data_IF_596802802881
#
_entry.id   IF_596802802881
#
_cell.length_a   1.000
_cell.length_b   1.000
_cell.length_c   1.000
_cell.angle_alpha   90.00
_cell.angle_beta   90.00
_cell.angle_gamma   90.00
#
_symmetry.space_group_name_H-M   'P 1'
#
loop_
_entity.id
_entity.type
_entity.pdbx_description
1 polymer ?
#
# COMPACT_ATOMS: atom_id res chain seq x y z
N UNK A 1 -31.34 -26.05 33.86
CA UNK A 1 -30.87 -25.07 32.42
C UNK A 1 -31.92 -26.22 31.12
N UNK A 2 -32.19 -27.23 30.65
CA UNK A 2 -32.98 -27.32 30.08
C UNK A 2 -34.62 -26.66 29.80
N UNK A 3 -35.37 -27.08 31.36
CA UNK A 3 -36.57 -26.47 31.59
C UNK A 3 -36.81 -24.78 30.86
N UNK A 4 -35.71 -23.93 31.11
CA UNK A 4 -36.05 -22.45 30.60
C UNK A 4 -36.31 -21.86 29.47
N UNK A 5 -35.24 -23.18 28.31
CA UNK A 5 -34.95 -23.15 26.78
C UNK A 5 -36.28 -23.18 26.40
N UNK A 6 -37.14 -24.34 26.74
CA UNK A 6 -37.61 -25.01 26.14
C UNK A 6 -39.32 -24.19 26.20
N UNK A 7 -39.73 -23.59 27.95
CA UNK A 7 -40.34 -22.64 27.72
C UNK A 7 -40.67 -21.64 27.50
N UNK A 8 -39.37 -20.93 26.89
CA UNK A 8 -39.27 -19.71 26.21
C UNK A 8 -39.47 -20.03 24.61
N UNK A 9 -38.85 -21.26 23.86
CA UNK A 9 -39.14 -21.73 22.82
C UNK A 9 -40.67 -21.75 22.78
N UNK A 10 -41.36 -23.01 23.42
CA UNK A 10 -43.06 -22.60 23.48
C UNK A 10 -44.00 -21.32 23.39
N UNK A 11 -43.56 -20.29 24.50
CA UNK A 11 -44.25 -18.91 24.34
C UNK A 11 -43.62 -18.26 23.60
N UNK A 12 -42.49 -18.01 22.49
CA UNK A 12 -42.06 -17.33 21.36
C UNK A 12 -43.21 -18.26 20.34
N UNK A 13 -43.55 -19.48 20.22
CA UNK A 13 -44.27 -19.98 19.43
C UNK A 13 -45.82 -19.39 19.72
N UNK A 14 -46.45 -19.86 20.40
CA UNK A 14 -47.56 -18.69 20.96
C UNK A 14 -47.97 -17.33 20.68
N UNK A 15 -46.75 -16.67 21.02
CA UNK A 15 -46.81 -15.13 20.68
C UNK A 15 -46.51 -15.01 19.08
N UNK A 16 -45.77 -15.64 18.30
CA UNK A 16 -46.05 -15.89 16.72
C UNK A 16 -47.25 -16.22 16.65
N UNK A 17 -48.12 -17.02 16.95
CA UNK A 17 -49.23 -17.19 16.31
C UNK A 17 -50.64 -16.28 17.11
N UNK A 18 -50.32 -15.57 17.89
CA UNK A 18 -51.04 -14.26 18.84
C UNK A 18 -50.60 -13.19 17.40
N UNK A 19 -49.58 -13.01 17.24
CA UNK A 19 -49.00 -11.67 15.95
C UNK A 19 -50.16 -11.90 14.96
N UNK A 20 -50.34 -13.29 14.22
CA UNK A 20 -50.80 -14.10 13.09
C UNK A 20 -52.66 -13.35 13.36
N UNK A 21 -53.27 -14.05 14.34
CA UNK A 21 -54.57 -13.84 14.49
C UNK A 21 -54.65 -12.33 14.44
N UNK A 22 -53.73 -11.22 15.04
CA UNK A 22 -54.01 -10.11 15.17
C UNK A 22 -54.19 -9.46 13.48
N UNK A 23 -52.80 -9.76 13.46
CA UNK A 23 -53.03 -9.36 11.45
C UNK A 23 -54.02 -9.97 10.61
N UNK A 24 -54.41 -10.79 10.94
CA UNK A 24 -55.60 -11.35 10.31
C UNK A 24 -56.89 -10.95 10.50
N UNK A 25 -57.00 -10.43 11.56
CA UNK A 25 -58.31 -9.57 12.58
C UNK A 25 -58.44 -8.46 11.99
N UNK A 26 -56.96 -7.77 11.45
CA UNK A 26 -57.04 -6.25 10.89
C UNK A 26 -56.97 -5.54 12.06
N UNK A 27 -56.56 -5.62 13.57
CA UNK A 27 -55.83 -5.12 14.97
C UNK A 27 -55.25 -4.06 15.00
N UNK A 28 -56.42 -2.68 15.93
CA UNK A 28 -55.43 -1.41 15.62
C UNK A 28 -53.56 -1.71 15.78
N UNK A 29 -52.61 -1.26 14.87
CA UNK A 29 -51.63 -1.05 14.86
C UNK A 29 -50.78 -0.96 16.35
N UNK A 30 -51.30 -0.43 17.63
CA UNK A 30 -50.93 -0.60 18.72
C UNK A 30 -50.18 -1.82 19.10
N UNK A 31 -51.76 -2.54 18.86
CA UNK A 31 -51.88 -3.68 19.68
C UNK A 31 -50.47 -4.72 19.03
N UNK A 32 -50.44 -4.45 17.65
CA UNK A 32 -49.52 -5.25 17.18
C UNK A 32 -48.43 -4.98 16.87
N UNK A 33 -47.97 -3.55 17.41
CA UNK A 33 -46.54 -3.32 17.94
C UNK A 33 -46.42 -3.84 19.03
N UNK A 34 -47.53 -3.74 20.05
CA UNK A 34 -47.10 -4.17 21.37
C UNK A 34 -46.92 -5.59 21.68
N UNK A 35 -47.05 -6.46 21.01
CA UNK A 35 -47.08 -8.35 20.13
C UNK A 35 -46.17 -8.27 20.09
N UNK A 36 -45.29 -7.45 18.43
CA UNK A 36 -43.88 -7.49 17.99
C UNK A 36 -42.91 -7.35 19.22
N UNK A 37 -42.99 -6.13 19.92
CA UNK A 37 -42.11 -6.18 20.93
C UNK A 37 -41.88 -7.22 22.01
N UNK A 38 -43.24 -7.61 22.45
CA UNK A 38 -42.87 -8.57 23.29
C UNK A 38 -42.32 -9.94 22.39
N UNK A 39 -42.62 -10.29 21.43
CA UNK A 39 -41.54 -10.88 20.91
C UNK A 39 -40.23 -10.82 20.63
N UNK A 40 -39.69 -10.17 20.48
CA UNK A 40 -38.84 -9.37 20.74
C UNK A 40 -37.46 -9.79 21.88
N UNK A 41 -38.61 -9.15 23.06
CA UNK A 41 -37.99 -10.09 24.28
C UNK A 41 -37.56 -11.09 24.66
N UNK A 42 -39.12 -12.02 24.22
CA UNK A 42 -38.67 -13.53 24.38
C UNK A 42 -37.73 -13.94 23.73
N UNK A 43 -37.84 -13.59 22.32
CA UNK A 43 -36.25 -13.76 21.46
C UNK A 43 -34.65 -13.18 22.10
N UNK A 44 -34.77 -12.17 22.33
CA UNK A 44 -33.64 -11.68 23.39
C UNK A 44 -33.22 -12.43 24.32
N UNK A 45 -34.28 -13.11 25.52
CA UNK A 45 -34.11 -14.04 26.75
C UNK A 45 -33.51 -15.58 26.23
N UNK A 46 -34.35 -15.87 25.04
CA UNK A 46 -33.60 -17.05 24.35
C UNK A 46 -32.49 -16.78 23.94
N UNK A 47 -32.04 -15.58 23.23
CA UNK A 47 -30.53 -15.49 23.14
C UNK A 47 -29.83 -15.41 23.78
N UNK A 48 -29.91 -15.03 25.27
CA UNK A 48 -29.43 -14.86 26.48
C UNK A 48 -28.77 -16.31 26.78
N UNK A 49 -30.17 -17.05 27.22
CA UNK A 49 -30.11 -17.97 27.79
C UNK A 49 -29.22 -19.55 27.03
N UNK A 50 -29.09 -19.45 25.61
CA UNK A 50 -28.54 -20.39 25.00
C UNK A 50 -27.22 -19.90 24.26
N UNK A 51 -26.58 -18.82 24.61
CA UNK A 51 -25.35 -17.64 24.19
C UNK A 51 -25.15 -17.63 23.13
N UNK A 52 -26.40 -17.21 22.18
CA UNK A 52 -26.41 -17.44 20.56
C UNK A 52 -25.92 -15.92 20.60
N UNK A 53 -24.98 -15.78 19.43
CA UNK A 53 -24.75 -14.36 19.04
C UNK A 53 -25.79 -12.80 18.90
N UNK A 54 -26.12 -11.87 18.85
CA UNK A 54 -26.87 -11.27 18.53
C UNK A 54 -27.56 -11.53 17.02
N UNK A 55 -28.69 -11.02 16.84
CA UNK A 55 -29.08 -11.56 15.88
C UNK A 55 -28.93 -10.36 14.76
N UNK A 56 -28.43 -9.46 14.88
CA UNK A 56 -27.72 -8.33 13.75
C UNK A 56 -26.05 -8.35 14.08
N UNK A 57 -25.69 -9.43 14.55
CA UNK A 57 -24.17 -9.83 14.37
C UNK A 57 -23.59 -9.98 12.94
N UNK A 58 -23.49 -9.21 12.63
CA UNK A 58 -22.72 -9.65 10.91
C UNK A 58 -21.63 -10.52 11.03
N UNK A 59 -22.37 -12.03 10.66
CA UNK A 59 -21.65 -12.95 10.57
C UNK A 59 -20.04 -12.56 10.26
N UNK A 60 -18.87 -12.91 11.31
CA UNK A 60 -17.56 -12.62 11.01
C UNK A 60 -17.10 -13.16 9.67
N UNK A 61 -16.67 -12.49 8.62
CA UNK A 61 -16.34 -13.06 7.30
C UNK A 61 -14.77 -12.97 7.71
N UNK A 62 -14.04 -14.22 7.72
CA UNK A 62 -12.51 -14.59 7.83
C UNK A 62 -11.73 -14.25 6.66
N UNK A 63 -11.30 -13.25 6.66
CA UNK A 63 -10.49 -13.05 5.55
C UNK A 63 -8.85 -12.09 6.29
N UNK A 64 -8.24 -11.89 5.28
CA UNK A 64 -6.85 -10.59 4.96
C UNK A 64 -7.76 -9.72 4.34
N UNK A 65 -6.88 -8.37 4.98
CA UNK A 65 -7.28 -6.87 4.68
C UNK A 65 -7.17 -6.90 2.79
N UNK A 66 -7.96 -5.72 2.69
CA UNK A 66 -7.03 -5.70 0.93
C UNK A 66 -6.11 -5.70 -0.28
N UNK A 67 -5.09 -5.98 -0.30
CA UNK A 67 -3.73 -5.90 -1.10
C UNK A 67 -2.95 -6.78 0.47
N UNK A 68 -3.50 -7.42 0.69
CA UNK A 68 -2.56 -8.42 1.92
C UNK A 68 -2.60 -9.78 1.56
N UNK A 69 -1.83 -10.52 1.80
CA UNK A 69 -1.84 -12.33 2.05
C UNK A 69 -1.28 -12.54 3.37
N UNK A 70 -1.25 -13.98 3.60
CA UNK A 70 -0.94 -14.69 4.13
C UNK A 70 0.04 -15.45 3.39
N UNK A 71 0.96 -16.35 3.90
CA UNK A 71 2.19 -16.92 3.24
C UNK A 71 2.00 -18.06 3.99
N UNK A 72 2.34 -19.27 3.34
CA UNK A 72 2.60 -20.57 4.29
C UNK A 72 4.08 -21.08 4.28
N UNK A 73 4.10 -22.14 5.12
CA UNK A 73 5.39 -22.47 5.71
C UNK A 73 6.34 -22.48 4.70
N UNK A 74 5.90 -23.02 3.46
CA UNK A 74 6.94 -23.48 2.16
C UNK A 74 7.28 -22.14 1.55
N UNK A 75 6.17 -21.51 1.31
CA UNK A 75 6.47 -19.67 1.19
C UNK A 75 7.35 -19.17 1.96
N UNK A 76 7.22 -19.13 2.85
CA UNK A 76 7.96 -18.85 3.99
C UNK A 76 9.79 -19.27 3.73
N UNK A 77 9.93 -20.66 3.99
CA UNK A 77 11.49 -21.20 3.46
C UNK A 77 11.97 -20.78 2.04
N UNK A 78 10.94 -20.31 1.08
CA UNK A 78 11.31 -20.07 -0.32
C UNK A 78 11.82 -18.42 0.05
N UNK A 79 10.86 -17.12 0.71
CA UNK A 79 11.44 -16.41 0.73
C UNK A 79 12.93 -16.29 2.09
N UNK A 80 12.84 -17.03 3.00
CA UNK A 80 13.92 -17.17 3.55
C UNK A 80 15.66 -17.16 3.03
N UNK A 81 15.73 -17.64 1.79
CA UNK A 81 16.38 -18.18 1.07
C UNK A 81 16.76 -17.32 0.55
N UNK A 82 15.49 -16.13 -0.30
CA UNK A 82 16.04 -15.08 -1.15
C UNK A 82 16.46 -14.41 -0.59
N UNK A 83 15.78 -13.95 0.98
CA UNK A 83 16.72 -12.85 1.70
C UNK A 83 18.15 -13.23 2.39
N UNK A 84 18.56 -14.18 2.70
CA UNK A 84 20.19 -15.07 2.73
C UNK A 84 20.75 -14.60 1.52
N UNK A 85 20.37 -15.12 0.34
CA UNK A 85 20.71 -15.00 -1.10
C UNK A 85 21.34 -13.28 -0.87
N UNK A 86 20.09 -12.81 -0.87
CA UNK A 86 20.75 -10.77 -0.93
C UNK A 86 20.98 -10.06 -0.14
N UNK A 87 21.22 -10.96 1.37
CA UNK A 87 21.50 -9.92 2.43
C UNK A 87 23.30 -10.02 2.27
N UNK A 88 23.41 -11.73 1.77
CA UNK A 88 24.95 -12.27 1.54
C UNK A 88 25.63 -10.95 0.92
N UNK A 89 25.00 -10.88 -0.79
CA UNK A 89 25.30 -9.97 -1.25
C UNK A 89 25.76 -8.00 -0.86
N UNK A 90 24.62 -7.97 -0.14
CA UNK A 90 24.66 -6.30 1.30
C UNK A 90 26.15 -6.37 1.62
N UNK A 91 26.29 -7.46 2.72
CA UNK A 91 27.33 -7.58 3.47
C UNK A 91 28.74 -7.70 3.12
N UNK A 92 29.22 -8.65 1.74
CA UNK A 92 30.18 -8.69 1.07
C UNK A 92 30.50 -7.31 0.78
N UNK A 93 29.27 -6.23 0.26
CA UNK A 93 29.41 -4.92 0.25
C UNK A 93 29.84 -3.62 0.85
N UNK A 94 29.74 -4.40 2.09
CA UNK A 94 30.02 -3.34 3.40
C UNK A 94 28.63 -3.02 4.00
N UNK A 95 27.92 -3.33 3.49
CA UNK A 95 26.48 -2.59 4.04
C UNK A 95 26.13 -3.28 5.55
N UNK A 96 25.71 -2.48 6.41
CA UNK A 96 25.13 -2.96 7.46
C UNK A 96 23.60 -3.23 8.11
N UNK A 97 23.19 -3.79 8.36
CA UNK A 97 21.42 -3.58 8.77
C UNK A 97 21.42 -2.74 9.64
N UNK A 98 20.19 -2.05 9.57
CA UNK A 98 19.11 -1.29 10.08
C UNK A 98 18.18 -1.41 10.41
N UNK A 99 17.32 -1.53 11.47
CA UNK A 99 15.68 -1.32 11.70
C UNK A 99 15.20 0.25 11.75
N UNK A 100 13.96 0.18 11.65
CA UNK A 100 13.46 1.62 11.83
C UNK A 100 12.07 1.04 12.39
N UNK A 101 11.38 1.79 12.94
CA UNK A 101 9.88 1.72 13.07
C UNK A 101 8.87 1.37 11.78
N UNK A 102 7.94 0.86 12.24
CA UNK A 102 6.97 0.90 11.06
C UNK A 102 6.30 1.69 10.60
N UNK A 103 5.93 2.37 11.74
CA UNK A 103 5.63 4.11 11.89
C UNK A 103 6.27 5.16 11.84
N UNK A 104 6.04 6.10 11.63
CA UNK A 104 6.05 7.23 11.65
C UNK A 104 5.74 8.56 11.86
N UNK A 105 6.37 9.56 12.50
CA UNK A 105 5.56 10.58 12.77
C UNK A 105 5.16 11.22 11.29
N UNK A 106 3.56 11.49 11.32
CA UNK A 106 2.98 12.09 9.90
C UNK A 106 3.27 13.38 9.37
N UNK A 107 4.25 14.02 10.29
CA UNK A 107 5.07 15.51 9.56
C UNK A 107 6.17 15.21 8.98
N UNK A 108 7.03 13.70 9.32
CA UNK A 108 8.37 13.43 8.52
C UNK A 108 7.61 12.90 7.33
N UNK A 109 6.90 12.17 7.49
CA UNK A 109 6.26 11.49 5.96
C UNK A 109 5.47 12.29 4.86
N UNK A 110 4.68 13.27 5.43
CA UNK A 110 3.90 14.16 4.61
C UNK A 110 4.74 15.22 3.86
N UNK A 111 6.21 15.83 4.15
CA UNK A 111 6.65 16.67 3.64
C UNK A 111 7.78 15.86 2.48
N UNK A 112 7.87 14.65 2.31
CA UNK A 112 8.15 14.71 1.11
C UNK A 112 7.61 14.10 -0.21
N UNK A 113 6.29 13.49 0.08
CA UNK A 113 5.48 12.76 -0.98
C UNK A 113 4.85 13.60 -1.37
N UNK A 114 4.57 14.61 -1.22
CA UNK A 114 3.69 15.37 -2.21
C UNK A 114 2.29 15.03 -2.62
N UNK A 115 2.20 14.62 -3.81
CA UNK A 115 0.83 14.16 -4.43
C UNK A 115 0.87 12.71 -4.01
N UNK A 116 1.80 12.18 -3.27
CA UNK A 116 1.88 10.41 -3.23
C UNK A 116 0.92 10.69 -1.53
N UNK A 117 1.49 11.58 -0.78
CA UNK A 117 1.24 11.71 0.27
C UNK A 117 -0.29 11.06 0.77
N UNK A 118 -1.60 11.17 0.00
CA UNK A 118 -2.65 10.93 0.01
C UNK A 118 -2.63 9.11 0.04
N UNK A 119 -1.72 8.59 -0.64
CA UNK A 119 -1.32 7.19 -0.39
C UNK A 119 -1.04 6.58 1.24
N UNK A 120 -0.47 7.22 1.46
CA UNK A 120 0.26 7.03 3.32
C UNK A 120 -1.24 6.11 4.10
N UNK A 121 -0.80 5.54 4.88
CA UNK A 121 -2.03 5.19 5.71
C UNK A 121 -2.01 5.97 6.84
N UNK A 122 -2.92 6.37 7.54
CA UNK A 122 -2.75 7.22 9.06
C UNK A 122 -2.98 6.28 10.01
N UNK A 123 -2.81 6.57 11.01
CA UNK A 123 -3.30 5.70 12.10
C UNK A 123 -4.27 6.30 12.81
N UNK A 124 -5.44 6.21 13.43
CA UNK A 124 -6.37 6.32 14.46
C UNK A 124 -5.72 7.18 15.25
N UNK A 125 -6.09 8.63 15.74
CA UNK A 125 -5.83 9.27 16.85
C UNK A 125 -6.04 8.00 18.10
N UNK A 126 -4.75 8.08 19.12
CA UNK A 126 -5.09 7.03 19.94
C UNK A 126 -4.21 7.99 21.73
N UNK A 127 -4.34 9.12 20.99
CA UNK A 127 -3.74 10.16 21.83
C UNK A 127 -2.46 10.59 22.43
N UNK A 128 -1.89 11.18 21.71
CA UNK A 128 -0.04 11.68 21.50
C UNK A 128 0.19 12.31 20.37
N UNK A 129 0.83 11.80 19.69
CA UNK A 129 1.73 11.97 18.52
C UNK A 129 0.86 11.46 17.23
N UNK A 130 0.41 12.26 16.38
CA UNK A 130 -0.32 11.71 15.02
C UNK A 130 0.63 11.03 14.34
N UNK A 131 0.74 9.72 14.08
CA UNK A 131 1.57 9.03 13.25
C UNK A 131 0.38 8.05 12.27
N UNK A 132 1.71 7.74 11.31
CA UNK A 132 0.86 7.08 10.07
C UNK A 132 1.94 5.97 9.62
N UNK A 133 1.52 5.14 8.86
CA UNK A 133 2.51 3.89 8.19
C UNK A 133 3.21 4.28 7.41
N UNK A 134 4.61 3.73 7.47
CA UNK A 134 5.88 4.02 6.61
C UNK A 134 5.62 3.10 5.06
N UNK A 135 5.46 4.58 3.96
CA UNK A 135 5.33 4.39 2.84
C UNK A 135 6.54 3.83 2.17
N UNK A 136 8.03 4.22 2.43
CA UNK A 136 9.10 3.03 1.80
C UNK A 136 10.04 2.92 3.47
N UNK A 137 11.27 2.92 2.72
CA UNK A 137 12.21 3.05 4.19
C UNK A 137 13.59 4.28 4.10
N UNK A 138 13.23 5.09 2.93
CA UNK A 138 14.12 5.73 2.53
C UNK A 138 13.53 6.89 3.35
N UNK A 139 12.55 7.76 3.95
CA UNK A 139 12.26 8.58 4.72
C UNK A 139 12.77 8.45 6.01
N UNK A 140 11.97 6.95 6.47
CA UNK A 140 13.12 6.15 7.88
C UNK A 140 14.30 6.74 7.63
N UNK A 141 15.02 6.27 6.96
CA UNK A 141 16.65 6.35 6.63
C UNK A 141 16.87 7.53 6.81
N UNK A 142 16.47 8.37 5.70
CA UNK A 142 16.91 9.72 6.00
C UNK A 142 16.72 10.47 7.62
N UNK A 143 15.50 9.86 7.85
CA UNK A 143 15.48 10.68 9.28
C UNK A 143 16.40 9.18 10.13
N UNK A 144 16.67 8.69 9.94
CA UNK A 144 17.64 8.14 11.22
C UNK A 144 19.25 8.50 10.90
N UNK A 145 19.72 9.04 9.52
CA UNK A 145 20.67 9.49 9.47
C UNK A 145 20.83 11.20 10.44
N UNK A 146 19.57 12.13 9.91
CA UNK A 146 19.97 13.44 11.16
C UNK A 146 19.87 13.07 12.03
N UNK A 147 18.93 12.00 12.41
CA UNK A 147 18.60 11.93 13.96
C UNK A 147 20.22 11.77 15.06
N UNK A 148 20.71 10.43 14.25
CA UNK A 148 21.97 10.08 14.96
C UNK A 148 23.00 11.14 14.33
N UNK A 149 23.16 12.05 13.90
CA UNK A 149 24.37 12.53 12.73
C UNK A 149 25.15 11.70 12.02
N UNK A 150 24.39 11.07 11.70
CA UNK A 150 25.28 9.55 10.41
C UNK A 150 25.92 10.73 9.55
N UNK A 151 27.03 10.54 9.20
CA UNK A 151 28.06 11.40 8.02
C UNK A 151 28.79 10.43 7.10
N UNK A 152 28.84 9.12 7.12
CA UNK A 152 28.80 7.69 6.39
C UNK A 152 28.37 6.62 6.92
N UNK A 153 27.71 6.05 5.97
CA UNK A 153 27.03 4.61 6.08
C UNK A 153 26.60 3.78 4.86
N UNK A 154 26.66 2.72 4.40
CA UNK A 154 26.52 2.24 3.81
C UNK A 154 25.44 0.58 4.58
N UNK A 155 23.90 1.16 4.05
CA UNK A 155 22.72 0.59 4.92
C UNK A 155 22.17 -0.50 4.07
N UNK A 156 21.80 -1.33 4.24
CA UNK A 156 20.67 -2.19 3.99
C UNK A 156 19.36 -2.49 4.72
N UNK A 157 18.12 -2.71 4.18
CA UNK A 157 16.91 -2.94 5.30
C UNK A 157 15.83 -3.39 4.36
N UNK A 158 15.61 -4.60 4.88
CA UNK A 158 14.20 -4.78 4.15
C UNK A 158 13.31 -5.79 5.13
N UNK A 159 12.30 -4.68 4.65
CA UNK A 159 11.12 -4.58 5.61
C UNK A 159 9.88 -4.46 4.66
N UNK A 160 8.54 -4.29 5.70
CA UNK A 160 7.30 -4.29 5.12
C UNK A 160 6.88 -2.76 5.23
N UNK A 161 6.69 -2.59 3.89
CA UNK A 161 6.13 -0.85 4.08
C UNK A 161 4.37 -0.95 3.42
N UNK A 162 3.91 0.02 3.55
CA UNK A 162 2.23 0.53 3.44
C UNK A 162 2.16 1.34 2.16
N UNK A 163 1.26 0.67 1.75
CA UNK A 163 0.57 2.11 0.53
C UNK A 163 -1.14 1.85 0.13
N UNK A 164 -1.70 2.64 0.40
CA UNK A 164 -3.17 3.01 0.48
C UNK A 164 -3.76 2.89 -0.87
N UNK A 165 -2.72 2.36 -1.88
CA UNK A 165 -3.42 2.10 -3.53
C UNK A 165 -4.03 1.05 -3.76
N UNK A 166 -4.62 1.35 -5.42
CA UNK A 166 -4.96 0.19 -5.18
C UNK A 166 -5.09 -1.13 -5.66
N UNK A 167 -5.17 -2.26 -4.97
CA UNK A 167 -4.04 -3.26 -5.51
C UNK A 167 -4.86 -4.43 -6.14
N UNK A 168 -3.80 -4.29 -7.46
CA UNK A 168 -3.84 -5.17 -8.10
C UNK A 168 -3.00 -6.62 -8.11
N UNK A 169 -3.21 -7.53 -7.22
CA UNK A 169 -2.99 -8.71 -6.95
C UNK A 169 -2.70 -9.66 -7.74
N UNK A 170 -2.86 -9.96 -9.30
CA UNK A 170 -2.51 -10.43 -10.09
C UNK A 170 -1.38 -9.85 -10.92
N UNK A 171 -1.20 -8.74 -10.32
CA UNK A 171 0.14 -7.99 -11.30
C UNK A 171 1.14 -7.50 -9.76
N UNK A 172 1.28 -8.09 -9.24
CA UNK A 172 2.03 -8.25 -7.49
C UNK A 172 1.76 -7.09 -6.93
N UNK A 173 0.97 -5.81 -7.45
CA UNK A 173 0.68 -4.84 -6.63
C UNK A 173 -0.32 -5.16 -5.46
N UNK A 174 1.00 -4.75 -4.44
CA UNK A 174 0.16 -4.85 -2.87
C UNK A 174 0.09 -4.07 -2.07
N UNK A 175 -0.93 -4.25 -1.13
CA UNK A 175 -1.22 -2.55 -0.15
C UNK A 175 0.30 -2.76 1.22
N UNK A 176 0.48 -4.14 1.33
CA UNK A 176 1.66 -4.33 2.52
C UNK A 176 2.79 -5.28 1.36
N UNK A 177 3.74 -4.30 1.45
CA UNK A 177 4.97 -5.41 0.33
C UNK A 177 5.93 -5.13 1.20
N UNK A 178 7.15 -6.48 0.73
CA UNK A 178 8.34 -6.39 1.21
C UNK A 178 9.20 -5.14 0.38
N UNK A 179 9.81 -4.29 0.51
CA UNK A 179 10.86 -3.34 -0.21
C UNK A 179 13.05 -3.63 0.65
N UNK A 180 13.60 -4.02 -0.76
CA UNK A 180 14.66 -4.01 -0.16
C UNK A 180 16.05 -3.22 -0.25
N UNK A 181 16.26 -2.51 0.64
CA UNK A 181 17.07 -1.20 0.33
C UNK A 181 18.04 -1.28 0.67
N UNK A 182 18.72 -0.96 -0.36
CA UNK A 182 20.82 -1.14 -0.31
C UNK A 182 21.27 0.85 -0.35
N UNK A 183 21.13 0.89 0.44
CA UNK A 183 21.76 2.63 0.15
C UNK A 183 23.07 3.19 0.75
N UNK A 184 23.98 4.13 0.55
CA UNK A 184 25.38 4.55 0.61
C UNK A 184 25.01 5.97 0.74
N UNK A 185 25.40 6.30 2.18
CA UNK A 185 25.10 7.92 2.27
C UNK A 185 26.63 8.22 2.64
N UNK A 186 26.97 9.38 1.85
CA UNK A 186 28.37 10.16 2.92
C UNK A 186 28.97 10.95 1.71
N UNK A 187 30.15 11.13 1.37
CA UNK A 187 31.08 12.09 0.77
C UNK A 187 31.69 11.13 -0.51
N UNK A 188 31.57 11.05 -1.54
CA UNK A 188 32.01 9.90 -2.06
C UNK A 188 32.41 10.91 -3.32
N UNK A 189 33.56 10.26 -4.42
CA UNK A 189 33.98 11.05 -5.67
C UNK A 189 32.29 10.33 -6.14
N UNK A 190 32.28 11.53 -7.57
CA UNK A 190 31.24 11.46 -8.61
C UNK A 190 31.20 9.79 -9.67
N UNK A 191 29.92 9.33 -9.37
CA UNK A 191 29.52 8.00 -9.87
C UNK A 191 30.21 6.62 -9.16
N UNK A 192 31.23 7.04 -8.05
CA UNK A 192 31.79 5.98 -7.76
C UNK A 192 30.73 5.06 -6.75
N UNK A 193 29.72 5.94 -5.90
CA UNK A 193 28.37 5.01 -5.26
C UNK A 193 27.43 4.37 -6.20
N UNK A 194 27.59 5.34 -7.08
CA UNK A 194 26.46 5.18 -8.04
C UNK A 194 26.62 3.66 -8.89
N UNK A 195 28.38 3.21 -9.04
CA UNK A 195 28.11 2.48 -10.15
C UNK A 195 28.48 0.85 -9.33
N UNK A 196 28.68 1.43 -7.39
CA UNK A 196 28.23 0.28 -6.95
C UNK A 196 26.86 0.04 -6.39
N UNK A 197 26.30 0.75 -6.37
CA UNK A 197 24.58 0.67 -6.55
C UNK A 197 24.37 -0.66 -7.46
N UNK A 198 24.70 0.09 -8.91
CA UNK A 198 24.06 -1.09 -10.20
C UNK A 198 25.09 -2.24 -9.97
N UNK A 199 26.14 -2.36 -9.75
CA UNK A 199 26.85 -3.87 -9.35
C UNK A 199 26.06 -4.41 -8.51
N UNK A 200 25.63 -4.24 -7.01
CA UNK A 200 25.05 -4.72 -6.34
C UNK A 200 23.47 -5.17 -6.84
N UNK A 201 23.20 -4.58 -7.72
CA UNK A 201 21.42 -4.49 -8.18
C UNK A 201 21.71 -6.38 -9.13
N UNK A 202 23.21 -6.02 -9.76
CA UNK A 202 23.34 -6.75 -10.50
C UNK A 202 23.88 -8.17 -9.85
N UNK A 203 24.28 -8.31 -8.91
CA UNK A 203 25.37 -9.15 -8.23
C UNK A 203 23.70 -9.90 -7.15
N UNK A 204 22.76 -9.54 -6.94
CA UNK A 204 21.26 -9.73 -6.06
C UNK A 204 20.55 -10.40 -7.82
N UNK A 205 20.51 -9.61 -8.74
CA UNK A 205 19.68 -10.73 -9.43
C UNK A 205 20.04 -11.89 -9.75
N UNK A 206 21.50 -11.93 -10.39
CA UNK A 206 22.28 -12.87 -10.64
C UNK A 206 22.22 -14.12 -9.54
N UNK A 207 22.04 -13.93 -8.31
CA UNK A 207 22.16 -14.62 -7.12
C UNK A 207 20.93 -15.44 -6.87
N UNK A 208 19.67 -14.51 -7.05
CA UNK A 208 18.39 -15.40 -6.80
C UNK A 208 18.21 -16.18 -8.34
N UNK A 209 18.79 -15.69 -9.15
CA UNK A 209 18.45 -16.26 -10.71
C UNK A 209 17.28 -16.44 -11.28
N UNK A 210 16.84 -15.11 -10.82
CA UNK A 210 15.58 -14.29 -11.84
C UNK A 210 15.28 -14.53 -13.60
N UNK A 211 16.75 -15.22 -13.66
CA UNK A 211 16.66 -14.99 -15.64
C UNK A 211 17.29 -14.37 -16.53
N UNK A 212 17.64 -14.05 -17.60
CA UNK A 212 17.57 -12.80 -18.34
C UNK A 212 16.99 -11.86 -17.65
N UNK A 213 18.37 -10.55 -17.41
CA UNK A 213 17.73 -9.42 -16.93
C UNK A 213 18.58 -7.62 -17.94
N UNK A 214 17.81 -7.02 -17.90
CA UNK A 214 18.60 -5.31 -18.18
C UNK A 214 18.41 -4.93 -17.38
N UNK A 215 19.65 -4.06 -16.97
CA UNK A 215 19.25 -2.93 -16.07
C UNK A 215 19.52 -1.39 -17.13
N UNK A 216 18.33 -0.68 -16.86
CA UNK A 216 18.51 0.75 -17.51
C UNK A 216 18.43 1.63 -16.60
N UNK A 217 19.26 2.04 -17.23
CA UNK A 217 20.05 3.25 -16.12
C UNK A 217 19.74 5.07 -16.92
N UNK A 218 19.57 5.90 -16.62
CA UNK A 218 19.28 6.95 -16.53
C UNK A 218 19.95 8.01 -15.60
N UNK A 219 20.21 9.51 -16.35
CA UNK A 219 20.61 10.27 -15.29
C UNK A 219 19.62 11.72 -15.62
N UNK A 220 19.11 12.27 -14.10
CA UNK A 220 17.87 13.50 -14.37
C UNK A 220 18.50 14.66 -15.42
N UNK A 221 19.48 14.93 -15.46
CA UNK A 221 20.07 15.97 -15.89
C UNK A 221 19.69 15.69 -17.67
N UNK A 222 20.15 14.45 -18.45
CA UNK A 222 20.08 14.13 -19.49
C UNK A 222 18.65 14.63 -19.92
N UNK A 223 17.28 14.47 -18.98
CA UNK A 223 15.64 14.55 -19.14
C UNK A 223 15.59 16.02 -18.86
N UNK A 224 16.43 16.83 -17.82
CA UNK A 224 16.96 18.18 -17.99
C UNK A 224 16.70 18.97 -19.09
N UNK A 225 17.91 18.43 -19.94
CA UNK A 225 18.76 18.92 -20.91
C UNK A 225 17.61 18.16 -22.10
N UNK A 226 17.11 17.39 -22.36
CA UNK A 226 16.11 17.31 -23.23
C UNK A 226 15.05 18.34 -23.17
N UNK A 227 13.83 18.25 -22.16
CA UNK A 227 13.14 19.77 -21.88
C UNK A 227 13.79 20.97 -22.51
N UNK A 228 14.62 21.28 -21.44
CA UNK A 228 15.44 22.83 -22.30
C UNK A 228 15.74 22.44 -23.54
N UNK A 229 16.24 21.85 -24.46
CA UNK A 229 16.71 21.82 -25.53
C UNK A 229 15.02 21.80 -26.72
N UNK A 230 14.33 21.06 -26.30
CA UNK A 230 12.71 21.33 -27.07
C UNK A 230 12.11 22.47 -26.54
N UNK A 231 12.72 23.20 -25.40
CA UNK A 231 11.93 24.28 -25.10
C UNK A 231 10.63 24.09 -24.18
N UNK A 232 10.87 23.33 -23.15
CA UNK A 232 9.66 22.97 -22.01
C UNK A 232 10.14 24.17 -21.56
N UNK A 233 8.98 24.84 -20.78
CA UNK A 233 8.66 26.06 -19.63
C UNK A 233 9.46 25.10 -18.38
N UNK A 234 9.98 26.14 -17.77
CA UNK A 234 10.54 25.52 -16.01
C UNK A 234 9.32 24.68 -15.52
N UNK A 235 8.17 25.79 -15.46
CA UNK A 235 6.88 25.49 -14.32
C UNK A 235 5.97 24.29 -15.03
N UNK A 236 6.58 23.61 -16.32
CA UNK A 236 5.76 23.11 -16.75
C UNK A 236 6.91 21.66 -16.90
N UNK A 237 8.09 21.16 -17.03
CA UNK A 237 8.80 20.39 -16.57
C UNK A 237 7.97 19.08 -15.49
N UNK A 238 7.57 19.68 -14.72
CA UNK A 238 7.38 18.49 -13.52
C UNK A 238 6.08 17.67 -14.39
N UNK A 239 4.75 18.50 -14.85
CA UNK A 239 4.01 17.95 -15.65
C UNK A 239 4.45 16.78 -16.21
N UNK A 240 5.35 17.25 -17.51
CA UNK A 240 5.46 16.57 -18.87
C UNK A 240 6.68 15.83 -18.12
N UNK A 241 7.29 15.64 -17.33
CA UNK A 241 8.40 14.60 -16.80
C UNK A 241 7.14 13.67 -16.56
N UNK A 242 6.31 13.59 -16.07
CA UNK A 242 5.17 13.23 -15.49
C UNK A 242 4.63 12.31 -16.56
N UNK A 243 4.40 12.78 -17.21
CA UNK A 243 3.67 12.64 -18.83
C UNK A 243 4.41 11.28 -19.42
N UNK A 244 6.24 12.04 -19.45
CA UNK A 244 6.76 11.15 -20.33
C UNK A 244 7.18 10.06 -19.78
N UNK A 245 7.10 9.72 -18.57
CA UNK A 245 7.62 8.47 -17.53
C UNK A 245 6.16 7.14 -17.98
N UNK A 246 5.20 7.69 -18.42
CA UNK A 246 4.66 7.09 -18.57
C UNK A 246 4.46 6.00 -20.54
N UNK A 247 5.70 6.20 -20.80
CA UNK A 247 6.33 5.84 -21.86
C UNK A 247 6.62 4.11 -22.02
N UNK A 248 6.75 3.76 -20.93
CA UNK A 248 6.94 1.88 -20.37
C UNK A 248 5.88 1.54 -20.48
N UNK A 249 4.78 2.40 -20.40
CA UNK A 249 3.49 1.53 -20.71
C UNK A 249 2.40 1.80 -21.57
N UNK A 250 2.80 3.15 -22.05
CA UNK A 250 1.77 3.86 -22.96
C UNK A 250 2.50 4.31 -24.67
N UNK A 251 1.52 3.93 -25.38
CA UNK A 251 2.25 4.62 -26.83
C UNK A 251 3.05 5.70 -26.92
N UNK A 252 3.90 6.62 -27.88
CA UNK A 252 4.02 7.44 -27.91
C UNK A 252 2.50 8.38 -28.11
N UNK A 253 2.29 8.30 -29.06
CA UNK A 253 0.32 9.20 -29.32
C UNK A 253 -0.33 9.42 -28.17
N UNK A 254 -0.51 8.24 -27.68
CA UNK A 254 -1.10 8.55 -25.85
C UNK A 254 -0.66 9.60 -25.00
N UNK A 255 1.14 9.73 -24.56
CA UNK A 255 1.42 10.72 -24.18
C UNK A 255 2.08 11.69 -24.63
N UNK A 256 2.03 11.91 -25.98
CA UNK A 256 1.69 13.10 -26.79
C UNK A 256 0.47 13.84 -26.20
N UNK A 257 -0.32 13.26 -26.65
CA UNK A 257 -1.89 13.67 -26.30
C UNK A 257 -2.33 14.15 -24.65
N UNK A 258 -1.70 13.93 -24.30
CA UNK A 258 -1.64 13.85 -22.73
C UNK A 258 -0.74 15.27 -22.23
N UNK A 259 0.36 15.31 -22.94
CA UNK A 259 1.46 16.43 -23.06
C UNK A 259 0.72 17.63 -23.31
N UNK A 260 -0.11 17.60 -24.74
CA UNK A 260 -0.29 18.44 -25.60
C UNK A 260 -1.83 18.78 -25.05
N UNK A 261 -3.07 17.99 -24.84
CA UNK A 261 -4.29 18.36 -24.57
C UNK A 261 -4.32 18.47 -22.78
N UNK A 262 -4.19 17.83 -22.21
CA UNK A 262 -4.10 17.76 -20.31
C UNK A 262 -3.27 18.69 -20.03
N UNK A 263 -1.96 18.52 -20.26
CA UNK A 263 -0.65 19.37 -19.88
C UNK A 263 -0.46 20.64 -20.78
N UNK A 264 -1.10 20.93 -21.19
CA UNK A 264 -1.36 22.51 -22.81
C UNK A 264 0.10 22.65 -22.82
N UNK A 265 0.73 21.70 -23.25
CA UNK A 265 2.21 21.75 -23.76
C UNK A 265 1.80 21.66 -25.32
N UNK A 266 3.05 23.07 -25.82
CA UNK A 266 2.46 23.44 -27.72
C UNK A 266 2.86 22.22 -27.80
N UNK A 267 2.37 21.45 -29.29
CA UNK A 267 2.72 20.23 -30.14
C UNK A 267 3.49 20.11 -30.61
N UNK A 268 4.40 21.64 -31.11
CA UNK A 268 6.24 21.19 -31.63
C UNK A 268 6.90 21.45 -30.32
N UNK A 269 6.86 21.67 -29.49
CA UNK A 269 7.98 21.23 -28.24
C UNK A 269 7.38 19.92 -27.50
N UNK A 270 6.15 19.27 -27.95
CA UNK A 270 5.41 17.99 -27.94
C UNK A 270 6.71 17.02 -29.07
N UNK A 271 6.63 17.19 -30.02
CA UNK A 271 7.51 16.54 -31.24
C UNK A 271 8.73 16.61 -31.04
N UNK A 272 8.77 17.73 -30.89
CA UNK A 272 11.10 17.61 -30.64
C UNK A 272 11.34 16.69 -29.02
N UNK A 273 10.30 16.61 -27.84
CA UNK A 273 10.57 15.82 -27.17
C UNK A 273 10.54 14.28 -27.86
N UNK A 274 9.67 13.78 -28.51
CA UNK A 274 9.55 12.95 -29.16
C UNK A 274 10.78 12.27 -29.97
N UNK A 275 11.32 12.85 -30.45
CA UNK A 275 12.76 13.11 -31.59
C UNK A 275 13.55 12.05 -30.49
N UNK A 276 13.45 12.82 -28.77
CA UNK A 276 14.49 12.62 -28.27
C UNK A 276 14.44 11.00 -27.31
N UNK A 277 13.13 10.60 -26.84
CA UNK A 277 12.20 9.93 -26.17
C UNK A 277 12.24 8.50 -27.08
N UNK A 278 12.33 8.76 -27.94
CA UNK A 278 11.93 7.55 -28.85
C UNK A 278 13.61 6.59 -29.70
N UNK A 279 14.65 7.83 -29.07
CA UNK A 279 15.89 6.91 -29.30
C UNK A 279 16.07 6.16 -28.67
N UNK A 280 16.84 4.89 -29.52
CA UNK A 280 17.51 4.06 -28.71
C UNK A 280 18.94 3.47 -28.78
N UNK A 281 19.96 3.70 -27.58
CA UNK A 281 21.19 3.18 -27.44
C UNK A 281 21.37 1.80 -26.94
#
# INVERSE_FOLDING_TARGET
MSGTVEQLQAQIKVQGDAIRQLKAAQAPADDVQAALTLMQDLKERLRIETGAPPADAKKLVLKTPKGTRDYTAKEMSVRSDIFQAITSVFERHGAVTIDTPVFELKEILMGKYGEDSKLIYDLADQGGESCSLRYDLTVPFARYVAMNGVTSIKRYHIAKVYRRDQPAMTKGRMREFFQCDYDIAGAYDVMVADAECVRVAVEVLSKVDVGAFVIKINHRMLLDAVFETAGVEEEKVRAISSAVDKLDKLPWADVRREMTEEKGLDGAVADRIGEFVQLRG
#
